data_IF_583528605190
#
_entry.id   IF_583528605190
#
_cell.length_a   1.000
_cell.length_b   1.000
_cell.length_c   1.000
_cell.angle_alpha   90.00
_cell.angle_beta   90.00
_cell.angle_gamma   90.00
#
_symmetry.space_group_name_H-M   'P 1'
#
loop_
_entity.id
_entity.type
_entity.pdbx_description
1 polymer ?
#
# COMPACT_ATOMS: atom_id res chain seq x y z
N UNK A 1 6.33 -0.02 37.36
CA UNK A 1 6.36 -1.09 35.61
C UNK A 1 4.90 -1.47 35.58
N UNK A 2 4.49 -2.16 36.47
CA UNK A 2 2.72 -3.13 36.22
C UNK A 2 1.98 -1.84 36.42
N UNK A 3 1.78 -0.80 36.73
CA UNK A 3 0.52 0.50 36.69
C UNK A 3 0.54 0.50 34.82
N UNK A 4 1.99 0.56 34.90
CA UNK A 4 1.48 1.31 32.92
C UNK A 4 1.41 0.20 32.06
N UNK A 5 2.05 -1.25 32.24
CA UNK A 5 1.73 -2.28 31.57
C UNK A 5 0.12 -2.53 31.63
N UNK A 6 -0.67 -2.53 32.91
CA UNK A 6 -2.07 -2.37 33.32
C UNK A 6 -2.63 -1.46 32.10
N UNK A 7 -2.29 -0.12 32.33
CA UNK A 7 -3.04 0.70 31.25
C UNK A 7 -2.67 0.56 30.11
N UNK A 8 -1.44 0.52 29.62
CA UNK A 8 -1.24 -0.28 28.14
C UNK A 8 -2.10 -1.53 27.68
N UNK A 9 -2.51 -2.41 28.32
CA UNK A 9 -3.33 -3.70 28.27
C UNK A 9 -4.82 -3.31 27.99
N UNK A 10 -5.88 -1.99 29.30
CA UNK A 10 -6.49 -1.68 29.05
C UNK A 10 -6.93 -0.65 27.73
N UNK A 11 -5.90 -0.31 27.53
CA UNK A 11 -6.04 1.16 26.41
C UNK A 11 -6.22 -0.25 24.88
N UNK A 12 -5.29 -1.12 24.82
CA UNK A 12 -5.50 -2.22 23.99
C UNK A 12 -6.84 -2.83 23.65
N UNK A 13 -6.97 -3.53 24.79
CA UNK A 13 -8.85 -4.03 24.84
C UNK A 13 -9.65 -2.71 24.31
N UNK A 14 -9.90 -2.01 24.81
CA UNK A 14 -10.45 -0.71 24.51
C UNK A 14 -10.04 -0.15 22.57
N UNK A 15 -8.98 -0.21 22.39
CA UNK A 15 -8.73 -0.36 20.95
C UNK A 15 -9.42 -1.26 20.03
N UNK A 16 -9.09 -2.49 20.58
CA UNK A 16 -9.72 -3.79 20.18
C UNK A 16 -11.50 -3.43 20.00
N UNK A 17 -12.24 -3.14 21.44
CA UNK A 17 -13.44 -3.02 21.18
C UNK A 17 -14.12 -1.72 20.18
N UNK A 18 -13.62 -0.87 20.45
CA UNK A 18 -13.78 -0.03 19.42
C UNK A 18 -13.68 -0.17 18.17
N UNK A 19 -12.45 -1.23 17.65
CA UNK A 19 -12.20 -1.08 15.79
C UNK A 19 -13.48 -2.86 15.48
N UNK A 20 -14.03 -3.17 16.29
CA UNK A 20 -15.18 -4.43 16.35
C UNK A 20 -16.06 -3.44 16.19
N UNK A 21 -16.37 -2.60 17.33
CA UNK A 21 -17.49 -1.57 16.87
C UNK A 21 -17.76 -1.06 15.54
N UNK A 22 -16.85 -0.24 15.42
CA UNK A 22 -17.16 0.40 13.61
C UNK A 22 -16.88 -0.70 12.89
N UNK A 23 -16.28 -1.57 12.64
CA UNK A 23 -17.03 -2.98 11.52
C UNK A 23 -18.08 -3.29 11.73
N UNK A 24 -18.44 -3.44 13.12
CA UNK A 24 -19.82 -4.29 12.66
C UNK A 24 -21.10 -3.34 12.56
N UNK A 25 -20.65 -1.69 12.68
CA UNK A 25 -21.29 -0.60 12.26
C UNK A 25 -21.54 -0.36 10.86
N UNK A 26 -20.23 -0.63 10.49
CA UNK A 26 -19.81 -0.43 9.09
C UNK A 26 -20.58 -1.28 8.22
N UNK A 27 -20.42 -2.57 8.21
CA UNK A 27 -21.45 -3.38 7.90
C UNK A 27 -22.85 -3.52 8.04
N UNK A 28 -23.81 -2.74 9.38
CA UNK A 28 -25.04 -2.31 9.53
C UNK A 28 -25.57 -1.72 8.08
N UNK A 29 -24.78 -0.78 7.55
CA UNK A 29 -24.95 -0.44 6.34
C UNK A 29 -25.12 -1.08 4.94
N UNK A 30 -24.55 -2.33 5.20
CA UNK A 30 -24.58 -3.31 4.06
C UNK A 30 -23.22 -2.80 3.35
N UNK A 31 -22.17 -2.13 3.50
CA UNK A 31 -20.98 -1.96 3.30
C UNK A 31 -19.89 -3.13 4.20
N UNK A 32 -18.70 -3.65 3.05
CA UNK A 32 -17.34 -4.16 3.48
C UNK A 32 -16.78 -3.36 4.55
N UNK A 33 -16.50 -3.84 5.96
CA UNK A 33 -15.12 -2.89 6.28
C UNK A 33 -13.81 -2.81 6.09
N UNK A 34 -13.38 -1.96 5.75
CA UNK A 34 -11.61 -1.96 5.63
C UNK A 34 -10.95 -0.95 6.78
N UNK A 35 -10.03 -2.14 7.38
CA UNK A 35 -9.01 -1.47 8.09
C UNK A 35 -7.34 -1.50 7.69
N UNK A 36 -6.78 -1.02 8.34
CA UNK A 36 -5.22 -1.10 8.57
C UNK A 36 -4.71 -2.11 9.58
N UNK A 37 -3.20 -2.46 8.98
CA UNK A 37 -3.26 -3.62 9.43
C UNK A 37 -2.37 -3.50 10.95
N UNK A 38 -2.98 -2.98 11.95
CA UNK A 38 -2.56 -2.91 13.27
C UNK A 38 -3.25 -3.36 14.41
N UNK A 39 -3.98 -4.59 13.86
CA UNK A 39 -4.54 -5.16 14.82
C UNK A 39 -3.61 -5.95 15.40
N UNK A 40 -2.78 -6.41 15.14
CA UNK A 40 -1.98 -8.30 15.36
C UNK A 40 -0.93 -7.29 16.05
N UNK A 41 -0.31 -5.81 16.28
CA UNK A 41 0.27 -4.93 17.34
C UNK A 41 -0.22 -4.83 18.43
N UNK A 42 -1.57 -4.82 18.18
CA UNK A 42 -2.34 -4.57 19.32
C UNK A 42 -2.96 -5.84 20.00
N UNK A 43 -2.13 -6.38 20.49
CA UNK A 43 -2.71 -8.21 20.99
C UNK A 43 -3.59 -7.65 22.18
N UNK A 44 -4.59 -8.34 22.34
CA UNK A 44 -5.41 -8.52 23.50
C UNK A 44 -6.39 -9.80 23.17
N UNK A 45 -7.41 -9.83 24.90
CA UNK A 45 -8.42 -10.44 24.50
C UNK A 45 -9.83 -10.49 24.23
N UNK A 46 -10.22 -9.38 23.80
CA UNK A 46 -11.57 -8.71 23.40
C UNK A 46 -11.08 -9.41 21.49
N UNK A 47 -12.22 -9.97 21.26
CA UNK A 47 -12.31 -10.71 19.97
C UNK A 47 -12.91 -8.85 18.96
N UNK A 48 -11.80 -9.41 17.72
CA UNK A 48 -12.43 -8.43 16.77
C UNK A 48 -12.65 -9.16 15.46
N UNK A 49 -13.95 -8.60 14.49
CA UNK A 49 -14.35 -9.40 13.83
C UNK A 49 -13.55 -9.43 12.49
N UNK A 50 -13.09 -10.39 12.61
CA UNK A 50 -12.26 -10.85 10.84
C UNK A 50 -12.92 -10.95 9.77
N UNK A 51 -13.98 -11.81 9.62
CA UNK A 51 -15.04 -12.35 8.18
C UNK A 51 -15.47 -11.26 7.52
N UNK A 52 -15.23 -11.02 6.40
CA UNK A 52 -16.04 -10.07 5.49
C UNK A 52 -15.25 -8.75 5.97
N UNK A 53 -14.15 -8.65 6.51
CA UNK A 53 -13.04 -7.54 6.48
C UNK A 53 -11.65 -7.66 5.70
N UNK A 54 -11.85 -6.40 5.21
CA UNK A 54 -10.97 -6.23 4.20
C UNK A 54 -9.58 -5.80 5.38
N UNK A 55 -8.19 -6.02 5.22
CA UNK A 55 -7.08 -5.44 5.67
C UNK A 55 -6.15 -5.00 4.47
N UNK A 56 -5.56 -3.42 4.79
CA UNK A 56 -4.43 -3.39 3.97
C UNK A 56 -2.99 -3.61 4.48
N UNK A 57 -2.93 -4.99 4.34
CA UNK A 57 -1.28 -5.66 5.54
C UNK A 57 -0.12 -4.45 4.19
N UNK A 58 0.54 -3.60 5.34
CA UNK A 58 1.60 -2.99 4.76
C UNK A 58 2.54 -3.03 5.79
N UNK A 59 2.90 -3.21 6.81
CA UNK A 59 4.13 -3.69 7.58
C UNK A 59 3.72 -4.89 8.62
N UNK A 60 4.55 -6.09 8.36
CA UNK A 60 4.24 -7.59 9.21
C UNK A 60 4.59 -6.75 10.82
N UNK A 61 5.58 -6.17 10.92
CA UNK A 61 5.30 -6.13 12.42
C UNK A 61 3.96 -5.54 13.27
N UNK A 62 3.32 -4.99 12.31
CA UNK A 62 2.14 -4.64 12.72
C UNK A 62 0.69 -6.07 12.31
N UNK A 63 0.95 -6.27 11.13
CA UNK A 63 0.07 -7.56 10.86
C UNK A 63 0.85 -8.38 10.00
N UNK A 64 0.88 -9.20 11.12
CA UNK A 64 1.40 -10.45 10.29
C UNK A 64 0.52 -11.40 9.11
N UNK A 65 0.93 -11.33 7.29
CA UNK A 65 -0.32 -11.86 7.14
C UNK A 65 -0.97 -12.93 6.74
N UNK A 66 0.12 -14.16 7.08
CA UNK A 66 0.31 -15.55 7.58
C UNK A 66 -1.27 -15.42 8.86
N UNK A 67 -1.12 -15.02 9.44
CA UNK A 67 -1.76 -14.86 10.69
C UNK A 67 -3.28 -13.90 10.34
N UNK A 68 -3.00 -12.78 9.81
CA UNK A 68 -4.14 -12.33 9.32
C UNK A 68 -5.46 -13.44 8.54
N UNK A 69 -4.67 -14.18 7.87
CA UNK A 69 -5.26 -15.28 6.66
C UNK A 69 -6.14 -16.13 7.51
N UNK A 70 -5.33 -16.88 8.33
CA UNK A 70 -5.45 -17.91 9.03
C UNK A 70 -6.70 -17.09 10.22
N UNK A 71 -6.75 -15.99 10.51
CA UNK A 71 -8.10 -15.21 11.53
C UNK A 71 -8.69 -15.30 10.58
N UNK A 72 -9.08 -14.95 9.28
CA UNK A 72 -9.62 -14.93 8.32
C UNK A 72 -10.48 -13.47 7.55
N UNK A 73 -9.51 -12.42 7.53
CA UNK A 73 -9.51 -11.58 7.00
C UNK A 73 -8.81 -11.44 5.58
N UNK A 74 -9.47 -10.80 5.05
CA UNK A 74 -9.60 -10.44 3.47
C UNK A 74 -8.26 -9.23 3.30
N UNK A 75 -7.18 -9.95 2.67
CA UNK A 75 -5.81 -8.69 2.66
C UNK A 75 -5.90 -7.95 1.12
N UNK A 76 -5.28 -6.57 1.63
CA UNK A 76 -4.89 -6.06 0.12
C UNK A 76 -3.17 -5.62 0.60
N UNK A 77 -2.54 -6.19 -0.66
CA UNK A 77 -0.87 -5.81 -0.30
C UNK A 77 -0.50 -4.43 -0.50
N UNK A 78 -0.47 -3.89 0.11
CA UNK A 78 0.30 -2.33 0.54
C UNK A 78 1.60 -2.16 1.17
N UNK A 79 3.09 -3.51 0.72
CA UNK A 79 4.18 -3.22 1.70
C UNK A 79 4.83 -2.03 1.57
N UNK A 80 5.34 -1.62 2.62
CA UNK A 80 5.89 -0.10 2.72
C UNK A 80 7.35 0.02 1.93
N UNK A 81 7.82 -1.53 2.00
CA UNK A 81 9.20 -1.17 1.19
C UNK A 81 8.70 -1.64 -0.60
N UNK A 82 7.75 -1.21 -1.01
CA UNK A 82 7.50 -1.39 -2.67
C UNK A 82 6.36 -0.53 -2.96
N UNK A 83 5.23 -0.29 -1.69
CA UNK A 83 4.53 0.85 -2.55
C UNK A 83 4.15 1.73 -1.99
N UNK A 84 5.16 2.40 -1.07
CA UNK A 84 4.79 3.60 -0.35
C UNK A 84 5.58 4.52 -0.79
N UNK A 85 5.00 5.82 -1.10
CA UNK A 85 5.76 6.96 -1.63
C UNK A 85 5.62 8.13 -0.12
N UNK A 86 6.35 8.63 -0.14
CA UNK A 86 6.43 9.99 1.12
C UNK A 86 7.50 10.81 0.88
N UNK A 87 7.25 11.82 0.16
CA UNK A 87 7.33 12.84 -0.51
C UNK A 87 8.65 13.58 0.73
N UNK A 88 9.92 13.58 0.57
CA UNK A 88 10.91 14.32 1.00
C UNK A 88 10.99 13.58 2.86
N UNK A 89 10.27 12.21 2.68
CA UNK A 89 10.45 12.18 4.37
C UNK A 89 12.28 11.32 4.65
N UNK A 90 13.08 10.57 3.32
CA UNK A 90 14.11 9.92 4.07
C UNK A 90 14.10 8.98 4.45
N UNK A 91 13.71 8.33 4.45
CA UNK A 91 12.65 6.79 5.20
C UNK A 91 11.95 6.02 4.35
N UNK A 92 10.95 6.55 3.46
CA UNK A 92 10.38 5.92 2.52
C UNK A 92 10.84 6.55 1.20
N UNK A 93 10.63 5.76 0.09
CA UNK A 93 10.42 6.47 -1.21
C UNK A 93 10.14 7.66 -1.08
N UNK A 94 10.56 8.39 -1.83
CA UNK A 94 10.32 9.80 -2.46
C UNK A 94 9.57 9.48 -4.21
N UNK A 95 10.24 8.35 -4.74
CA UNK A 95 9.44 7.81 -5.98
C UNK A 95 9.48 6.51 -5.99
N UNK A 96 8.52 5.57 -6.20
CA UNK A 96 8.79 3.58 -6.11
C UNK A 96 9.60 3.86 -7.32
N UNK A 97 10.27 2.38 -6.58
CA UNK A 97 11.23 1.92 -8.15
C UNK A 97 10.69 0.91 -8.99
N UNK A 98 9.95 1.78 -10.15
CA UNK A 98 8.88 0.63 -11.00
C UNK A 98 9.92 -0.82 -11.59
N UNK A 99 10.85 -0.20 -11.74
CA UNK A 99 11.61 -1.80 -11.92
C UNK A 99 11.72 -2.69 -11.05
N UNK A 100 11.96 -2.13 -9.97
CA UNK A 100 12.12 -3.52 -8.77
C UNK A 100 10.41 -3.72 -8.64
N UNK A 101 9.64 -2.92 -8.58
CA UNK A 101 7.87 -3.18 -8.60
C UNK A 101 7.36 -4.01 -9.57
N UNK A 102 8.05 -3.72 -10.65
CA UNK A 102 7.51 -4.47 -11.99
C UNK A 102 7.89 -6.10 -12.08
N UNK A 103 9.44 -6.04 -11.44
CA UNK A 103 10.19 -7.81 -11.42
C UNK A 103 9.99 -7.88 -10.48
N UNK A 104 9.83 -7.58 -8.93
CA UNK A 104 9.81 -8.58 -7.98
C UNK A 104 8.55 -8.38 -7.52
N UNK A 105 7.45 -7.35 -7.71
CA UNK A 105 6.11 -7.09 -6.84
C UNK A 105 5.15 -8.18 -7.33
N UNK A 106 4.15 -9.00 -6.48
CA UNK A 106 2.83 -9.27 -7.54
C UNK A 106 1.75 -8.63 -6.34
N UNK A 107 0.73 -8.61 -6.28
CA UNK A 107 -0.52 -8.75 -5.42
C UNK A 107 -0.30 -9.75 -4.09
N UNK A 108 0.01 -11.15 -4.40
CA UNK A 108 0.54 -12.25 -3.50
C UNK A 108 1.73 -12.09 -3.06
N UNK A 109 2.47 -10.80 -2.88
CA UNK A 109 3.36 -10.07 -2.06
C UNK A 109 3.13 -9.49 -1.34
N UNK A 110 2.93 -10.22 -0.15
CA UNK A 110 2.76 -9.16 1.15
C UNK A 110 3.79 -8.98 2.00
N UNK A 111 4.46 -8.42 2.29
CA UNK A 111 5.70 -7.84 2.82
C UNK A 111 6.55 -8.55 2.59
N UNK A 112 7.01 -9.18 3.60
CA UNK A 112 8.40 -11.10 3.61
C UNK A 112 7.45 -11.62 2.82
N UNK A 113 6.21 -12.44 2.79
CA UNK A 113 5.35 -13.08 2.24
C UNK A 113 4.94 -13.23 1.33
N UNK A 114 5.39 -14.61 0.18
CA UNK A 114 4.70 -14.35 -1.00
C UNK A 114 3.54 -15.57 -1.19
N UNK A 115 2.54 -15.40 -0.84
CA UNK A 115 1.51 -16.51 -1.44
C UNK A 115 1.26 -16.99 -2.66
N UNK A 116 0.23 -18.08 -2.83
CA UNK A 116 -0.40 -18.51 -3.87
C UNK A 116 -0.70 -17.08 -4.90
N UNK A 117 -0.49 -17.68 -6.06
CA UNK A 117 -1.37 -16.91 -7.00
C UNK A 117 -2.63 -16.94 -7.08
N UNK A 118 -3.49 -15.84 -7.28
CA UNK A 118 -5.09 -16.18 -6.75
C UNK A 118 -5.66 -16.98 -5.59
N UNK A 119 -5.05 -16.34 -4.56
CA UNK A 119 -5.29 -16.89 -3.12
C UNK A 119 -6.41 -16.18 -2.89
N UNK A 120 -7.66 -16.75 -2.11
CA UNK A 120 -9.14 -16.28 -2.27
C UNK A 120 -9.05 -14.95 -1.64
N UNK A 121 -8.03 -15.06 -0.41
CA UNK A 121 -8.53 -13.86 0.39
C UNK A 121 -7.36 -12.71 0.27
N UNK A 122 -6.59 -13.08 -0.51
CA UNK A 122 -6.16 -11.96 -1.35
C UNK A 122 -6.30 -11.22 -2.64
N UNK A 123 -7.20 -10.07 -2.25
CA UNK A 123 -8.10 -9.39 -3.27
C UNK A 123 -7.10 -8.10 -4.14
N UNK A 124 -5.70 -8.13 -4.16
CA UNK A 124 -4.89 -7.32 -5.06
C UNK A 124 -3.83 -6.39 -4.05
N UNK A 125 -3.64 -5.31 -4.76
CA UNK A 125 -3.23 -4.37 -3.78
C UNK A 125 -3.02 -3.17 -4.12
N UNK A 126 -2.57 -2.20 -3.68
CA UNK A 126 -2.70 -0.49 -3.36
C UNK A 126 -1.23 0.10 -3.08
N UNK A 127 -1.06 1.13 -3.78
CA UNK A 127 0.12 1.99 -3.09
C UNK A 127 -0.34 3.17 -2.35
N UNK A 128 0.19 3.53 -1.61
CA UNK A 128 0.00 4.90 -0.43
C UNK A 128 1.29 5.83 -0.89
N UNK A 129 0.56 7.46 -0.92
CA UNK A 129 1.07 8.87 -0.85
C UNK A 129 0.72 9.03 0.69
N UNK A 130 1.90 9.17 1.37
CA UNK A 130 1.78 9.72 2.79
C UNK A 130 2.35 11.57 2.18
N UNK A 131 1.47 11.98 3.30
CA UNK A 131 2.74 13.50 3.13
C UNK A 131 2.71 14.24 4.96
N UNK A 132 3.44 13.27 4.74
CA UNK A 132 4.50 13.81 6.76
C UNK A 132 4.49 14.69 6.63
N UNK A 133 5.45 15.32 5.32
CA UNK A 133 6.07 16.51 5.22
C UNK A 133 5.36 17.27 4.70
N UNK A 134 4.02 17.89 4.76
CA UNK A 134 3.11 18.90 4.05
C UNK A 134 3.75 20.11 4.72
N UNK A 135 3.64 20.62 3.56
CA UNK A 135 4.48 22.54 3.40
C UNK A 135 5.19 22.91 2.92
N UNK A 136 6.16 21.20 2.94
CA UNK A 136 7.55 21.69 2.85
C UNK A 136 7.87 22.09 0.91
N UNK A 137 7.15 22.80 0.50
CA UNK A 137 7.37 22.85 -1.38
C UNK A 137 6.84 22.19 -2.01
N UNK A 138 6.06 20.96 -1.95
CA UNK A 138 5.74 19.66 -2.65
C UNK A 138 4.16 20.17 -3.14
N UNK A 139 4.22 20.56 -4.19
CA UNK A 139 2.88 20.72 -4.96
C UNK A 139 1.80 19.66 -5.37
N UNK A 140 0.66 19.58 -5.91
CA UNK A 140 0.32 19.05 -6.59
C UNK A 140 0.83 18.32 -7.55
N UNK A 141 1.58 18.87 -8.83
CA UNK A 141 2.30 18.76 -9.72
C UNK A 141 3.30 17.86 -9.35
N UNK A 142 4.14 17.76 -8.34
CA UNK A 142 5.25 17.26 -7.46
C UNK A 142 4.25 15.68 -7.13
N UNK A 143 3.46 15.81 -6.27
CA UNK A 143 2.50 14.45 -5.99
C UNK A 143 2.28 13.51 -7.47
N UNK A 144 1.97 13.82 -8.50
CA UNK A 144 1.37 13.58 -9.93
C UNK A 144 2.43 13.05 -9.99
N UNK A 145 3.59 13.92 -10.12
CA UNK A 145 5.06 12.65 -10.93
C UNK A 145 5.68 11.73 -10.17
N UNK A 146 5.10 11.71 -9.11
CA UNK A 146 5.06 10.76 -7.92
C UNK A 146 3.97 9.23 -8.83
N UNK A 147 2.91 9.88 -8.58
CA UNK A 147 1.63 8.91 -8.64
C UNK A 147 1.66 8.03 -10.06
N UNK A 148 1.74 9.01 -11.05
CA UNK A 148 1.43 8.48 -12.31
C UNK A 148 2.57 7.13 -12.59
N UNK A 149 3.83 7.23 -12.23
CA UNK A 149 4.54 5.79 -12.84
C UNK A 149 4.41 4.89 -12.02
N UNK A 150 3.71 4.99 -10.41
CA UNK A 150 3.35 4.07 -10.05
C UNK A 150 1.80 3.43 -10.19
N UNK A 151 1.19 4.25 -10.46
CA UNK A 151 0.22 3.51 -11.15
C UNK A 151 -0.02 2.94 -12.42
N UNK A 152 0.61 3.41 -12.97
CA UNK A 152 0.52 2.43 -14.63
C UNK A 152 1.66 0.99 -14.30
N UNK A 153 3.02 1.30 -13.33
CA UNK A 153 3.34 -0.09 -12.77
C UNK A 153 2.64 -1.25 -12.20
N UNK A 154 1.68 -1.03 -10.99
CA UNK A 154 0.77 -1.04 -10.55
C UNK A 154 -0.34 -2.04 -11.42
N UNK A 155 -0.62 -1.24 -12.21
CA UNK A 155 -2.03 -1.66 -12.94
C UNK A 155 -1.33 -3.14 -13.75
N UNK A 156 -0.23 -3.01 -14.41
CA UNK A 156 0.17 -4.38 -15.20
C UNK A 156 0.44 -4.78 -14.47
N UNK A 157 1.14 -4.84 -13.31
CA UNK A 157 1.31 -5.72 -11.84
C UNK A 157 0.08 -6.32 -11.30
N UNK A 158 -1.29 -5.52 -11.12
CA UNK A 158 -2.11 -6.18 -10.54
C UNK A 158 -3.34 -7.45 -11.81
N UNK A 159 -2.79 -7.16 -13.11
CA UNK A 159 -3.63 -7.82 -14.12
C UNK A 159 -2.76 -8.38 -14.76
N UNK A 160 -1.36 -8.19 -14.55
CA UNK A 160 -0.26 -9.71 -15.18
C UNK A 160 -0.02 -10.71 -13.94
N UNK A 161 0.12 -10.26 -12.63
CA UNK A 161 0.61 -10.86 -11.82
C UNK A 161 1.99 -11.17 -12.11
N UNK A 162 2.38 -12.36 -11.50
CA UNK A 162 3.84 -12.84 -12.02
C UNK A 162 3.40 -13.57 -13.56
N UNK A 163 2.69 -13.20 -14.11
CA UNK A 163 3.21 -14.11 -15.35
C UNK A 163 3.02 -12.76 -17.03
N UNK A 164 3.63 -11.88 -16.35
CA UNK A 164 3.87 -10.77 -17.76
C UNK A 164 5.27 -11.02 -18.03
N UNK A 165 4.95 -11.06 -19.37
CA UNK A 165 5.84 -11.78 -20.16
C UNK A 165 6.33 -10.41 -21.03
N UNK A 166 5.94 -9.23 -20.74
CA UNK A 166 6.58 -8.25 -21.51
C UNK A 166 7.91 -7.90 -20.47
N UNK A 167 9.37 -7.32 -21.11
CA UNK A 167 10.22 -7.40 -20.41
C UNK A 167 10.22 -5.73 -19.77
N UNK A 168 11.07 -5.40 -18.66
CA UNK A 168 10.45 -4.24 -18.25
C UNK A 168 11.01 -3.26 -19.13
N UNK A 169 11.71 -3.07 -19.90
CA UNK A 169 12.44 -1.95 -20.97
C UNK A 169 11.31 -1.96 -21.91
N UNK A 170 10.44 -3.17 -22.38
CA UNK A 170 9.70 -2.50 -23.62
C UNK A 170 8.67 -2.12 -22.48
N UNK A 171 8.22 -2.39 -21.56
CA UNK A 171 7.05 -2.06 -20.71
C UNK A 171 7.26 -0.19 -20.53
N UNK A 172 8.71 -0.20 -19.93
CA UNK A 172 8.88 1.36 -19.15
C UNK A 172 8.77 2.49 -20.50
N UNK A 173 9.44 1.67 -22.23
CA UNK A 173 9.48 2.27 -23.37
C UNK A 173 7.96 2.98 -23.65
N UNK A 174 7.06 1.92 -23.22
CA UNK A 174 5.76 2.50 -23.72
C UNK A 174 5.60 3.21 -22.37
N UNK A 175 5.14 2.89 -21.40
CA UNK A 175 5.08 3.96 -20.69
C UNK A 175 5.20 5.49 -19.93
N UNK A 176 6.33 5.67 -20.51
CA UNK A 176 7.08 6.55 -21.55
C UNK A 176 5.86 7.29 -22.18
N UNK A 177 5.73 6.84 -23.13
CA UNK A 177 5.23 7.26 -24.01
C UNK A 177 3.98 7.10 -24.24
N UNK A 178 2.85 7.06 -23.06
CA UNK A 178 1.41 7.34 -22.07
C UNK A 178 1.46 9.32 -22.13
N UNK A 179 0.35 9.62 -22.65
CA UNK A 179 -0.15 10.49 -21.87
C UNK A 179 -1.08 10.65 -20.82
N UNK A 180 -1.06 11.89 -19.95
CA UNK A 180 -2.12 11.87 -19.08
C UNK A 180 -3.48 11.53 -19.86
N UNK A 181 -4.60 11.40 -18.88
CA UNK A 181 -6.02 11.13 -19.66
C UNK A 181 -6.16 12.68 -19.92
N UNK A 182 -7.34 12.72 -20.32
CA UNK A 182 -8.21 13.92 -20.80
C UNK A 182 -8.57 14.85 -19.80
N UNK A 183 -8.27 16.07 -19.65
CA UNK A 183 -8.43 16.99 -18.60
C UNK A 183 -7.41 17.03 -17.62
N UNK A 184 -6.58 16.32 -17.54
CA UNK A 184 -5.62 15.98 -15.88
C UNK A 184 -4.26 16.62 -16.83
N UNK A 185 -4.28 16.90 -18.13
CA UNK A 185 -3.00 17.50 -18.57
C UNK A 185 -1.78 18.27 -17.64
N UNK A 186 -1.23 17.71 -17.06
CA UNK A 186 -0.92 18.68 -15.76
C UNK A 186 0.75 17.88 -16.66
N UNK A 187 0.87 16.64 -16.38
CA UNK A 187 2.55 15.95 -16.90
C UNK A 187 2.56 16.55 -18.09
N UNK A 188 1.83 16.30 -19.26
CA UNK A 188 1.89 16.69 -20.47
C UNK A 188 2.35 17.98 -20.41
N UNK A 189 1.78 19.55 -19.78
CA UNK A 189 2.35 20.76 -20.08
C UNK A 189 3.70 20.36 -19.13
N UNK A 190 4.09 19.44 -18.23
CA UNK A 190 5.30 19.37 -17.71
C UNK A 190 6.56 18.25 -18.41
N UNK A 191 6.24 17.71 -19.45
CA UNK A 191 6.52 16.28 -19.99
C UNK A 191 7.52 16.74 -20.80
N UNK A 192 7.87 17.99 -20.84
CA UNK A 192 9.48 18.36 -21.19
C UNK A 192 10.51 18.27 -20.48
N UNK A 193 10.05 18.33 -19.38
CA UNK A 193 10.63 18.36 -18.06
C UNK A 193 11.65 16.82 -17.77
N UNK A 194 12.83 16.82 -17.80
CA UNK A 194 13.97 15.41 -17.92
C UNK A 194 13.28 14.47 -16.86
N UNK A 195 12.28 13.50 -17.77
CA UNK A 195 11.92 12.29 -17.09
C UNK A 195 13.20 11.76 -15.89
N UNK A 196 14.16 11.54 -16.52
CA UNK A 196 15.30 11.60 -15.31
C UNK A 196 15.77 12.04 -14.27
N UNK A 197 15.18 12.99 -13.83
CA UNK A 197 15.12 13.76 -13.08
C UNK A 197 14.25 12.49 -11.74
N UNK A 198 13.35 11.87 -12.32
CA UNK A 198 12.45 10.32 -11.91
C UNK A 198 13.27 9.50 -11.99
N UNK A 199 14.67 9.25 -12.16
CA UNK A 199 14.87 7.87 -11.84
C UNK A 199 14.92 7.55 -10.34
N UNK A 200 13.81 6.68 -9.98
CA UNK A 200 14.02 6.15 -8.70
C UNK A 200 14.68 5.26 -8.23
N UNK A 201 16.01 4.61 -8.98
CA UNK A 201 17.18 4.25 -8.53
C UNK A 201 18.30 5.28 -7.91
N UNK A 202 17.88 6.31 -8.16
CA UNK A 202 18.92 7.38 -7.22
C UNK A 202 18.17 8.43 -6.02
N UNK A 203 16.51 7.23 -6.09
CA UNK A 203 16.14 8.19 -4.60
C UNK A 203 15.84 7.70 -4.12
N UNK A 204 16.24 6.33 -4.33
CA UNK A 204 16.71 5.20 -2.52
C UNK A 204 17.19 6.35 -1.36
N UNK A 205 16.14 5.69 0.44
CA UNK A 205 15.99 6.00 1.11
C UNK A 205 17.82 5.55 1.56
#
# INVERSE_FOLDING_TARGET
>A
TDEYSNKKKDVVEKFREFTDHYIRFVEGFGKQACVWGALTHAKGDTPVKSENVLMSAWYNGYADPKEMIKQGYDLVSVPDGYLYIVPAAGYYYDYLNTEMLYKKWTPAHIGKEVFPEKHKQIKGGMFAVWNDHAGNGISTKDIHYRVFPALQTLAVKMWTGKDCKVPYETFNAARLSLSEGPGVNVAGRIGKTPRAVYNQETLKP
#
